data_IF_164622931557
#
_entry.id   IF_164622931557
#
_cell.length_a   1.000
_cell.length_b   1.000
_cell.length_c   1.000
_cell.angle_alpha   90.00
_cell.angle_beta   90.00
_cell.angle_gamma   90.00
#
_symmetry.space_group_name_H-M   'P 1'
#
loop_
_entity.id
_entity.type
_entity.pdbx_description
1 polymer ?
#
# COMPACT_ATOMS: atom_id res chain seq x y z
N UNK A 1 6.07 46.11 5.02
CA UNK A 1 7.19 45.48 4.58
C UNK A 1 7.09 44.10 3.30
N UNK A 2 6.92 45.02 2.31
CA UNK A 2 7.03 43.98 1.15
C UNK A 2 7.95 42.77 0.63
N UNK A 3 7.71 41.83 1.75
CA UNK A 3 8.88 40.80 0.75
C UNK A 3 8.90 40.32 -0.05
N UNK A 4 10.26 40.95 -0.36
CA UNK A 4 10.65 40.52 -1.81
C UNK A 4 10.63 39.13 -2.83
N UNK A 5 9.76 38.49 -3.41
CA UNK A 5 9.95 37.46 -4.03
C UNK A 5 10.98 37.24 -4.54
N UNK A 6 11.61 36.37 -4.38
CA UNK A 6 13.22 36.07 -4.85
C UNK A 6 12.81 35.48 -5.88
N UNK A 7 12.81 35.80 -7.27
CA UNK A 7 12.39 35.55 -8.45
C UNK A 7 13.84 34.06 -8.27
N UNK A 8 13.63 33.14 -8.31
CA UNK A 8 14.48 32.26 -8.58
C UNK A 8 14.51 32.14 -10.26
N UNK A 9 15.92 32.08 -10.66
CA UNK A 9 16.38 31.96 -11.92
C UNK A 9 15.03 31.21 -12.92
N UNK A 10 15.02 31.23 -14.02
CA UNK A 10 14.00 30.63 -15.40
C UNK A 10 14.92 29.58 -15.24
N UNK A 11 14.52 28.20 -14.61
CA UNK A 11 14.92 26.96 -14.46
C UNK A 11 14.64 26.67 -15.88
N UNK A 12 15.78 26.57 -16.82
CA UNK A 12 15.71 25.65 -18.19
C UNK A 12 15.27 24.17 -18.26
N UNK A 13 14.33 24.23 -18.02
CA UNK A 13 13.89 22.43 -18.50
C UNK A 13 13.84 21.62 -19.09
N UNK A 14 14.50 22.05 -20.52
CA UNK A 14 15.22 21.50 -21.73
C UNK A 14 16.23 20.90 -20.94
N UNK A 15 17.42 22.24 -21.08
CA UNK A 15 18.61 21.73 -20.04
C UNK A 15 18.79 20.76 -19.32
N UNK A 16 17.79 20.88 -18.04
CA UNK A 16 17.85 19.20 -17.35
C UNK A 16 17.18 18.20 -17.84
N UNK A 17 16.60 18.44 -18.84
CA UNK A 17 15.74 17.11 -19.27
C UNK A 17 16.96 16.35 -20.14
N UNK A 18 17.82 17.01 -21.21
CA UNK A 18 18.66 16.49 -22.00
C UNK A 18 19.98 16.00 -20.88
N UNK A 19 20.15 16.84 -19.77
CA UNK A 19 21.01 16.36 -18.89
C UNK A 19 20.28 15.24 -18.72
N UNK A 20 19.35 14.75 -18.30
CA UNK A 20 18.68 13.71 -17.50
C UNK A 20 18.79 12.49 -18.35
N UNK A 21 18.56 12.60 -19.99
CA UNK A 21 18.81 11.56 -20.61
C UNK A 21 20.41 11.17 -20.76
N UNK A 22 21.22 12.51 -20.69
CA UNK A 22 22.92 12.27 -20.73
C UNK A 22 22.79 11.12 -19.23
N UNK A 23 21.93 10.65 -18.21
CA UNK A 23 22.30 10.18 -16.74
C UNK A 23 23.18 10.83 -16.10
N UNK A 24 23.01 12.31 -16.11
CA UNK A 24 24.36 12.74 -15.30
C UNK A 24 23.67 12.09 -13.69
N UNK A 25 25.02 12.12 -12.88
CA UNK A 25 24.58 11.65 -11.55
C UNK A 25 23.85 12.67 -10.81
N UNK A 26 24.43 13.69 -11.57
CA UNK A 26 23.90 15.32 -9.96
C UNK A 26 22.27 15.65 -10.38
N UNK A 27 22.17 15.05 -11.53
CA UNK A 27 20.43 15.66 -11.80
C UNK A 27 19.19 15.45 -11.28
N UNK A 28 19.15 14.42 -9.91
CA UNK A 28 18.57 14.47 -9.06
C UNK A 28 18.85 15.91 -7.89
N UNK A 29 19.51 15.99 -8.05
CA UNK A 29 19.60 17.14 -7.09
C UNK A 29 19.39 18.74 -7.77
N UNK A 30 19.32 18.91 -9.07
CA UNK A 30 19.34 19.82 -9.57
C UNK A 30 17.63 19.95 -9.90
N UNK A 31 16.94 18.94 -9.86
CA UNK A 31 15.25 18.84 -10.25
C UNK A 31 14.78 19.33 -8.77
N UNK A 32 15.56 18.54 -7.71
CA UNK A 32 14.72 18.66 -6.32
C UNK A 32 15.24 20.32 -6.25
N UNK A 33 16.09 20.58 -6.46
CA UNK A 33 16.00 22.50 -6.27
C UNK A 33 15.37 23.04 -6.63
N UNK A 34 15.27 22.74 -8.37
CA UNK A 34 14.45 23.46 -9.30
C UNK A 34 13.08 23.39 -9.04
N UNK A 35 12.34 22.32 -8.50
CA UNK A 35 10.94 22.02 -8.74
C UNK A 35 10.41 21.26 -6.89
N UNK A 36 11.27 21.53 -6.32
CA UNK A 36 10.87 20.85 -4.64
C UNK A 36 9.52 21.75 -4.41
N UNK A 37 9.81 23.46 -4.16
CA UNK A 37 8.86 24.21 -3.32
C UNK A 37 7.74 24.44 -4.50
N UNK A 38 7.57 23.97 -5.96
CA UNK A 38 6.71 24.31 -6.59
C UNK A 38 5.63 23.27 -6.06
N UNK A 39 6.32 21.79 -6.68
CA UNK A 39 5.79 20.86 -6.36
C UNK A 39 4.63 20.36 -4.89
N UNK A 40 5.88 20.34 -4.07
CA UNK A 40 5.45 20.39 -2.59
C UNK A 40 4.44 20.91 -2.52
N UNK A 41 4.21 22.86 -2.81
CA UNK A 41 3.12 23.68 -2.41
C UNK A 41 2.08 23.43 -3.45
N UNK A 42 2.05 22.76 -4.11
CA UNK A 42 0.76 22.26 -4.60
C UNK A 42 0.20 21.26 -4.43
N UNK A 43 1.29 20.03 -3.85
CA UNK A 43 0.11 18.88 -3.65
C UNK A 43 -0.35 19.23 -2.12
N UNK A 44 0.91 19.95 -1.13
CA UNK A 44 0.09 20.52 0.41
C UNK A 44 -1.57 21.40 -0.06
N UNK A 45 -1.14 22.12 -0.78
CA UNK A 45 -2.28 23.18 -1.39
C UNK A 45 -3.71 22.68 -1.46
N UNK A 46 -3.02 22.01 -3.31
CA UNK A 46 -4.21 21.33 -3.89
C UNK A 46 -4.96 19.98 -3.44
N UNK A 47 -4.22 19.16 -2.89
CA UNK A 47 -4.29 17.53 -1.85
C UNK A 47 -4.85 17.31 -0.72
N UNK A 48 -4.32 18.59 0.35
CA UNK A 48 -4.52 19.09 1.60
C UNK A 48 -3.93 17.69 2.35
N UNK A 49 -2.81 17.33 1.42
CA UNK A 49 -1.77 16.06 2.56
C UNK A 49 -0.63 16.66 3.31
N UNK A 50 0.04 16.07 4.15
CA UNK A 50 0.83 16.37 4.85
C UNK A 50 1.99 16.85 3.93
N UNK A 51 2.96 17.50 4.53
CA UNK A 51 4.19 17.82 4.22
C UNK A 51 4.87 16.35 4.29
N UNK A 52 5.18 15.50 4.68
CA UNK A 52 6.07 14.10 4.71
C UNK A 52 5.32 13.42 3.89
N UNK A 53 4.00 13.38 3.04
CA UNK A 53 3.77 12.39 2.45
C UNK A 53 3.59 13.28 1.34
N UNK A 54 3.79 14.28 0.55
CA UNK A 54 4.15 15.31 -0.33
C UNK A 54 5.48 15.41 -0.54
N UNK A 55 6.30 15.28 0.34
CA UNK A 55 7.66 15.37 -0.24
C UNK A 55 8.18 13.92 -0.54
N UNK A 56 7.72 12.84 -0.27
CA UNK A 56 8.13 11.17 -0.70
C UNK A 56 7.49 11.27 -1.90
N UNK A 57 6.53 11.95 -2.04
CA UNK A 57 5.80 11.52 -3.40
C UNK A 57 6.25 12.06 -4.65
N UNK A 58 6.97 13.55 -4.28
CA UNK A 58 8.18 14.30 -4.92
C UNK A 58 9.78 14.03 -4.96
N UNK A 59 10.00 12.82 -4.32
CA UNK A 59 10.76 11.92 -4.15
C UNK A 59 10.91 11.03 -4.66
N UNK A 60 9.62 10.17 -5.16
CA UNK A 60 9.71 8.93 -5.96
C UNK A 60 9.25 9.46 -7.41
N UNK A 61 8.96 10.32 -7.47
CA UNK A 61 8.55 10.78 -9.14
C UNK A 61 9.99 11.64 -9.96
N UNK A 62 10.82 11.72 -8.83
CA UNK A 62 11.90 12.69 -9.42
C UNK A 62 12.82 11.46 -9.69
N UNK A 63 13.01 10.60 -9.01
CA UNK A 63 13.37 9.01 -9.10
C UNK A 63 13.23 8.44 -10.24
N UNK A 64 11.79 8.53 -10.24
CA UNK A 64 11.38 7.54 -11.63
C UNK A 64 11.62 8.32 -12.81
N UNK A 65 12.01 9.39 -12.32
CA UNK A 65 11.88 10.47 -14.06
C UNK A 65 13.49 10.41 -14.58
N UNK A 66 14.20 10.62 -13.39
CA UNK A 66 15.95 9.96 -13.43
C UNK A 66 16.22 8.77 -14.39
N UNK A 67 15.55 8.05 -13.38
CA UNK A 67 16.18 6.34 -14.24
C UNK A 67 15.39 6.08 -15.22
N UNK A 68 14.34 6.91 -16.29
CA UNK A 68 13.67 6.75 -17.07
C UNK A 68 13.27 8.23 -17.91
N UNK A 69 13.99 9.14 -17.92
CA UNK A 69 13.62 10.26 -18.65
C UNK A 69 13.13 10.44 -19.91
N UNK A 70 13.26 9.45 -20.86
CA UNK A 70 12.69 8.87 -22.53
C UNK A 70 11.00 9.01 -22.36
N UNK A 71 10.51 8.44 -21.12
CA UNK A 71 8.91 9.04 -20.56
C UNK A 71 8.35 10.52 -20.88
N UNK A 72 8.90 11.12 -20.50
CA UNK A 72 8.61 12.58 -20.56
C UNK A 72 8.91 12.93 -22.37
N UNK A 73 8.04 13.74 -22.59
CA UNK A 73 7.67 14.27 -24.01
C UNK A 73 7.55 15.64 -23.89
N UNK A 74 8.42 16.21 -24.28
CA UNK A 74 8.80 18.15 -24.03
C UNK A 74 7.77 18.84 -25.11
N UNK A 75 7.00 17.78 -26.01
CA UNK A 75 5.96 18.80 -27.13
C UNK A 75 4.98 18.68 -26.31
N UNK A 76 4.84 17.43 -25.42
CA UNK A 76 3.19 17.77 -24.76
C UNK A 76 3.05 18.63 -23.43
N UNK A 77 4.00 19.20 -23.01
CA UNK A 77 3.87 20.12 -21.96
C UNK A 77 5.17 20.69 -21.15
N UNK A 78 5.44 21.09 -20.07
CA UNK A 78 6.18 21.55 -19.49
C UNK A 78 7.14 20.07 -18.81
N UNK A 79 8.28 20.26 -17.98
CA UNK A 79 8.33 18.75 -17.28
C UNK A 79 8.09 19.09 -16.06
N UNK A 80 7.94 20.86 -15.37
CA UNK A 80 7.23 20.70 -14.21
C UNK A 80 5.82 20.20 -14.22
N UNK A 81 5.04 20.22 -15.01
CA UNK A 81 3.60 20.24 -14.78
C UNK A 81 3.67 18.41 -14.96
N UNK A 82 4.45 17.57 -16.30
CA UNK A 82 4.43 16.35 -16.09
C UNK A 82 4.99 15.76 -14.60
N UNK A 83 5.87 16.26 -13.88
CA UNK A 83 6.41 15.66 -12.69
C UNK A 83 5.02 16.28 -11.76
N UNK A 84 4.40 17.03 -11.48
CA UNK A 84 3.26 17.90 -10.32
C UNK A 84 2.23 16.74 -10.89
N UNK A 85 2.17 16.53 -12.10
CA UNK A 85 0.78 14.92 -12.30
C UNK A 85 1.05 14.03 -11.89
N UNK A 86 2.65 13.73 -12.17
CA UNK A 86 2.81 12.29 -11.72
C UNK A 86 2.80 12.40 -10.04
N UNK A 87 3.35 13.38 -9.16
CA UNK A 87 3.46 13.34 -7.92
C UNK A 87 1.76 13.03 -7.37
N UNK A 88 0.95 14.04 -8.11
CA UNK A 88 -0.55 13.93 -7.35
C UNK A 88 -0.72 12.61 -7.97
N UNK A 89 -0.64 12.04 -8.41
CA UNK A 89 -1.02 10.55 -9.42
C UNK A 89 -0.89 9.57 -7.87
N UNK A 90 0.70 9.54 -7.45
CA UNK A 90 1.49 9.04 -6.56
C UNK A 90 0.88 9.11 -5.16
N UNK A 91 0.60 10.65 -4.50
CA UNK A 91 -0.13 11.14 -3.49
C UNK A 91 -1.57 10.17 -3.27
N UNK A 92 -2.14 10.38 -4.83
CA UNK A 92 -3.87 9.76 -4.21
C UNK A 92 -3.64 7.68 -4.35
N UNK A 93 -2.46 7.53 -4.98
CA UNK A 93 -2.68 6.30 -4.75
C UNK A 93 -2.10 6.02 -3.42
N UNK A 94 -1.15 6.71 -3.02
CA UNK A 94 -0.92 6.52 -1.30
C UNK A 94 -2.46 6.64 -0.47
N UNK A 95 -3.12 7.71 -0.88
CA UNK A 95 -3.72 8.01 0.14
C UNK A 95 -5.53 6.98 -0.07
N UNK A 96 -5.09 6.16 -1.17
CA UNK A 96 -6.04 5.44 -1.53
C UNK A 96 -5.33 3.80 -1.02
N UNK A 97 -4.39 3.85 -0.89
CA UNK A 97 -3.51 2.61 -0.26
C UNK A 97 -4.13 2.87 1.03
N UNK A 98 -3.83 3.88 1.78
CA UNK A 98 -3.48 4.21 3.41
C UNK A 98 -5.53 4.08 3.48
N UNK A 99 -5.79 4.81 2.49
CA UNK A 99 -7.46 4.42 2.95
C UNK A 99 -8.14 2.79 2.76
N UNK A 100 -7.46 2.19 1.96
CA UNK A 100 -7.67 0.68 2.11
C UNK A 100 -7.01 -0.22 2.91
N UNK A 101 -5.68 0.21 3.26
CA UNK A 101 -5.34 -0.03 4.57
C UNK A 101 -5.69 0.37 5.36
N UNK A 102 -6.58 1.83 5.89
CA UNK A 102 -7.54 2.14 6.85
C UNK A 102 -8.73 1.04 6.84
N UNK A 103 -9.14 0.49 5.31
CA UNK A 103 -10.06 0.22 5.64
C UNK A 103 -10.00 -1.38 5.95
N UNK A 104 -8.80 -1.95 5.54
CA UNK A 104 -8.45 -3.21 5.90
C UNK A 104 -8.21 -3.11 7.61
N UNK A 105 -7.72 -2.50 8.21
CA UNK A 105 -7.66 -2.07 9.49
C UNK A 105 -8.58 -1.88 10.14
N UNK A 106 -9.65 -0.93 9.66
CA UNK A 106 -10.83 -0.50 10.38
C UNK A 106 -11.88 -2.24 9.81
N UNK A 107 -11.69 -2.99 9.21
CA UNK A 107 -12.33 -3.95 9.00
C UNK A 107 -11.55 -5.02 9.95
N UNK A 108 -10.12 -5.22 9.77
CA UNK A 108 -9.49 -5.97 10.66
C UNK A 108 -10.09 -5.22 12.43
N UNK A 109 -9.86 -3.97 12.79
CA UNK A 109 -9.92 -3.27 14.02
C UNK A 109 -11.82 -3.71 13.76
N UNK A 110 -12.63 -3.94 13.35
CA UNK A 110 -13.64 -4.08 13.56
C UNK A 110 -13.97 -5.78 14.01
N UNK A 111 -12.56 -6.63 13.46
CA UNK A 111 -12.57 -8.01 13.84
C UNK A 111 -12.06 -8.55 14.97
N UNK A 112 -11.07 -7.32 15.07
CA UNK A 112 -10.50 -6.83 16.74
C UNK A 112 -10.72 -6.08 17.62
N UNK A 113 -11.65 -5.33 17.44
CA UNK A 113 -12.81 -5.33 18.98
C UNK A 113 -12.88 -5.85 19.53
N UNK A 114 -13.27 -6.73 18.41
CA UNK A 114 -14.02 -8.17 19.87
C UNK A 114 -12.69 -8.79 20.47
N UNK A 115 -11.53 -8.32 20.28
CA UNK A 115 -10.39 -9.05 20.84
C UNK A 115 -9.46 -7.84 20.76
N UNK A 116 -9.08 -6.58 21.87
CA UNK A 116 -7.86 -6.49 22.56
C UNK A 116 -7.18 -6.60 23.50
N UNK A 117 -6.14 -7.08 23.97
CA UNK A 117 -5.32 -6.58 24.98
C UNK A 117 -4.49 -6.07 24.25
N UNK A 118 -3.38 -5.34 24.95
CA UNK A 118 -2.67 -4.15 24.98
C UNK A 118 -0.96 -4.69 24.64
N UNK A 119 -0.11 -4.23 24.41
CA UNK A 119 1.16 -4.19 23.33
C UNK A 119 2.05 -5.27 24.57
N UNK A 120 2.01 -6.43 25.01
CA UNK A 120 3.06 -7.66 25.46
C UNK A 120 2.83 -8.80 25.08
N UNK A 121 1.78 -9.50 23.95
CA UNK A 121 1.48 -10.37 23.95
C UNK A 121 1.86 -11.07 22.23
N UNK A 122 2.61 -10.78 21.75
CA UNK A 122 2.87 -11.41 20.76
C UNK A 122 3.32 -13.13 20.60
N UNK A 123 3.62 -13.58 21.80
CA UNK A 123 3.25 -15.37 21.73
C UNK A 123 2.12 -15.57 22.07
N UNK A 124 1.59 -15.03 23.14
CA UNK A 124 -0.06 -15.65 23.59
C UNK A 124 -0.77 -15.52 22.29
N UNK A 125 -0.83 -14.77 21.71
CA UNK A 125 -1.98 -14.15 20.51
C UNK A 125 -1.47 -15.23 19.41
N UNK A 126 -0.40 -16.20 18.84
CA UNK A 126 -0.41 -17.24 18.54
C UNK A 126 -0.95 -18.43 18.79
N UNK A 127 -1.07 -18.68 20.03
CA UNK A 127 -1.45 -20.01 20.63
C UNK A 127 -2.98 -19.95 20.99
N UNK A 128 -3.91 -18.74 21.36
CA UNK A 128 -5.26 -18.29 20.95
C UNK A 128 -5.62 -17.94 19.21
N UNK A 129 -5.32 -17.56 18.27
CA UNK A 129 -5.47 -17.84 17.41
C UNK A 129 -5.42 -19.18 16.43
N UNK A 130 -4.25 -19.96 17.49
CA UNK A 130 -4.15 -21.41 16.76
C UNK A 130 -5.64 -22.23 17.69
N UNK A 131 -6.05 -21.66 18.93
CA UNK A 131 -6.99 -22.32 19.59
C UNK A 131 -8.55 -21.99 19.08
N UNK A 132 -8.28 -20.87 18.00
CA UNK A 132 -9.56 -20.59 17.21
C UNK A 132 -10.12 -21.42 16.11
N UNK A 133 -8.63 -21.37 15.80
CA UNK A 133 -8.64 -22.78 13.86
C UNK A 133 -9.35 -24.01 14.75
N UNK A 134 -8.89 -24.23 15.86
CA UNK A 134 -8.64 -25.66 16.41
C UNK A 134 -10.43 -26.05 16.38
N UNK A 135 -10.91 -25.36 17.34
CA UNK A 135 -12.28 -24.59 17.86
C UNK A 135 -13.50 -25.00 16.32
N UNK A 136 -12.50 -24.21 15.49
CA UNK A 136 -13.46 -24.15 13.88
C UNK A 136 -13.34 -25.56 13.49
N UNK A 137 -12.65 -26.56 13.26
CA UNK A 137 -12.26 -27.45 12.99
C UNK A 137 -13.40 -28.64 13.87
N UNK A 138 -13.48 -28.79 15.13
CA UNK A 138 -14.13 -29.26 16.22
C UNK A 138 -15.44 -28.94 16.08
N UNK A 139 -16.02 -27.54 15.35
CA UNK A 139 -17.43 -27.65 14.85
C UNK A 139 -17.74 -27.85 13.44
N UNK A 140 -16.89 -28.66 12.79
CA UNK A 140 -16.80 -28.80 11.72
C UNK A 140 -17.06 -27.95 10.56
N UNK A 141 -16.92 -26.93 10.47
CA UNK A 141 -17.30 -26.15 9.65
C UNK A 141 -16.05 -25.82 8.98
N UNK A 142 -14.90 -26.04 9.40
CA UNK A 142 -13.78 -26.26 8.15
C UNK A 142 -13.55 -27.78 7.96
N UNK A 143 -13.84 -28.35 7.00
CA UNK A 143 -13.39 -29.83 6.43
C UNK A 143 -12.42 -30.37 5.80
N UNK A 144 -11.51 -29.09 5.08
CA UNK A 144 -10.60 -28.99 4.32
C UNK A 144 -9.62 -28.45 4.79
N UNK A 145 -8.43 -29.53 5.29
CA UNK A 145 -7.10 -29.27 5.65
C UNK A 145 -6.16 -28.26 4.78
N UNK A 146 -6.23 -27.77 3.59
CA UNK A 146 -6.02 -26.98 2.65
C UNK A 146 -6.22 -25.71 3.26
N UNK A 147 -7.91 -25.39 3.40
CA UNK A 147 -8.58 -24.40 4.22
C UNK A 147 -7.70 -24.02 5.33
N UNK A 148 -7.97 -25.25 6.30
CA UNK A 148 -7.05 -24.81 7.47
C UNK A 148 -5.55 -24.45 7.41
N UNK A 149 -4.83 -24.46 6.36
CA UNK A 149 -3.43 -24.04 6.53
C UNK A 149 -3.60 -23.20 6.06
N UNK A 150 -4.19 -22.59 5.13
CA UNK A 150 -4.41 -21.21 4.64
C UNK A 150 -4.90 -20.37 5.39
N UNK A 151 -5.90 -21.03 6.54
CA UNK A 151 -6.61 -19.92 7.32
C UNK A 151 -4.90 -19.45 8.53
N UNK A 152 -4.42 -20.55 8.74
CA UNK A 152 -3.75 -20.45 9.90
C UNK A 152 -2.13 -19.63 9.46
N UNK A 153 -1.85 -20.08 8.10
CA UNK A 153 -0.84 -18.52 7.58
C UNK A 153 -1.49 -17.22 7.22
N UNK A 154 -2.77 -16.96 7.26
CA UNK A 154 -3.66 -15.73 7.32
C UNK A 154 -3.55 -15.40 8.67
N UNK A 155 -3.54 -16.01 9.89
CA UNK A 155 -3.52 -15.50 11.29
C UNK A 155 -2.36 -15.43 11.41
N UNK A 156 -1.12 -15.82 10.94
CA UNK A 156 0.39 -15.76 12.11
C UNK A 156 0.67 -13.97 10.88
N UNK A 157 -0.37 -13.53 10.05
CA UNK A 157 -0.08 -12.43 8.99
C UNK A 157 0.69 -12.68 8.15
N UNK A 158 1.01 -13.61 7.74
CA UNK A 158 1.29 -13.94 5.73
C UNK A 158 0.29 -13.96 5.10
N UNK A 159 0.30 -12.59 4.22
CA UNK A 159 -0.44 -12.68 2.84
C UNK A 159 -0.12 -12.66 1.45
N UNK A 160 1.46 -13.29 1.32
CA UNK A 160 1.81 -13.48 0.09
C UNK A 160 0.68 -14.40 -0.83
N UNK A 161 0.56 -14.50 -1.79
CA UNK A 161 -0.06 -15.24 -2.57
C UNK A 161 0.45 -16.36 -3.29
N UNK A 162 1.40 -16.32 -3.18
CA UNK A 162 2.37 -17.61 -3.44
C UNK A 162 1.96 -18.39 -2.42
N UNK A 163 2.50 -18.33 -1.05
CA UNK A 163 2.70 -18.75 0.18
C UNK A 163 1.07 -19.44 0.28
N UNK A 164 -0.24 -18.72 0.22
CA UNK A 164 -1.49 -19.18 0.30
C UNK A 164 -1.92 -20.25 -0.73
N UNK A 165 -1.21 -19.75 -2.00
CA UNK A 165 -1.78 -20.66 -3.19
C UNK A 165 -1.26 -22.05 -3.21
N UNK A 166 -0.24 -22.16 -2.29
CA UNK A 166 1.23 -23.16 -1.66
C UNK A 166 0.24 -23.80 -1.32
N UNK A 167 -0.57 -23.56 0.06
CA UNK A 167 -0.95 -23.78 1.29
C UNK A 167 -2.14 -24.65 0.89
N UNK A 168 -3.15 -23.75 -0.12
CA UNK A 168 -4.57 -24.44 -0.92
C UNK A 168 -4.32 -25.68 -1.86
N UNK A 169 -2.98 -25.85 -2.27
CA UNK A 169 -2.60 -26.66 -3.21
C UNK A 169 -3.34 -26.21 -4.64
N UNK A 170 -2.88 -25.35 -4.86
CA UNK A 170 -3.15 -24.59 -6.24
C UNK A 170 -2.09 -24.56 -7.72
N UNK A 171 -2.21 -24.78 -8.15
CA UNK A 171 -0.93 -24.68 -9.91
C UNK A 171 -0.90 -23.59 -9.71
N UNK A 172 0.17 -23.45 -10.06
CA UNK A 172 1.00 -21.79 -9.79
C UNK A 172 1.45 -21.56 -11.27
N UNK A 173 1.10 -22.35 -12.44
CA UNK A 173 1.08 -22.08 -13.38
C UNK A 173 0.94 -21.01 -14.26
N UNK A 174 -0.64 -20.47 -13.88
CA UNK A 174 -0.72 -19.37 -14.29
C UNK A 174 -1.87 -18.34 -13.10
N UNK A 175 -0.18 -17.33 -13.30
CA UNK A 175 -0.53 -16.57 -11.98
C UNK A 175 -2.30 -15.38 -12.42
N UNK A 176 -2.59 -15.07 -13.02
CA UNK A 176 -3.93 -14.42 -13.09
C UNK A 176 -5.01 -15.39 -12.49
N UNK A 177 -5.15 -16.79 -12.81
CA UNK A 177 -6.35 -17.35 -12.28
C UNK A 177 -5.26 -18.05 -11.20
N UNK A 178 -4.34 -18.15 -10.63
CA UNK A 178 -3.63 -18.38 -8.91
C UNK A 178 -4.46 -17.13 -8.21
N UNK A 179 -4.11 -16.40 -8.28
CA UNK A 179 -5.01 -14.45 -7.62
C UNK A 179 -6.36 -15.09 -7.55
N UNK A 180 -6.58 -15.18 -8.73
CA UNK A 180 -8.50 -14.93 -8.67
C UNK A 180 -9.22 -16.51 -7.66
N UNK A 181 -8.03 -17.60 -7.60
CA UNK A 181 -8.51 -18.85 -6.74
C UNK A 181 -8.31 -18.35 -5.34
N UNK A 182 -7.26 -17.98 -5.03
CA UNK A 182 -6.43 -17.84 -3.49
C UNK A 182 -7.91 -16.72 -3.34
N UNK A 183 -7.81 -15.03 -3.99
CA UNK A 183 -9.25 -14.77 -3.62
C UNK A 183 -9.94 -15.06 -2.98
N UNK A 184 -11.19 -15.82 -3.92
CA UNK A 184 -12.32 -16.94 -3.68
C UNK A 184 -12.16 -17.58 -2.38
N UNK A 185 -11.24 -18.60 -2.31
CA UNK A 185 -10.82 -19.51 -0.63
C UNK A 185 -10.67 -18.35 0.43
N UNK A 186 -9.59 -17.12 0.41
CA UNK A 186 -9.64 -16.35 0.98
C UNK A 186 -11.03 -15.42 1.35
N UNK A 187 -12.07 -14.96 0.90
CA UNK A 187 -13.21 -14.65 0.46
C UNK A 187 -14.05 -15.75 1.35
N UNK A 188 -14.00 -16.82 1.04
CA UNK A 188 -14.67 -18.00 1.32
C UNK A 188 -14.72 -18.19 3.37
N UNK A 189 -13.34 -18.14 3.50
CA UNK A 189 -12.88 -17.99 4.90
C UNK A 189 -12.82 -17.24 5.69
N UNK A 190 -12.50 -16.26 5.33
CA UNK A 190 -13.07 -14.58 6.08
C UNK A 190 -15.14 -14.68 6.06
N UNK A 191 -15.88 -15.20 5.63
CA UNK A 191 -17.27 -15.36 5.38
C UNK A 191 -17.93 -16.45 6.53
N UNK A 192 -16.47 -17.97 6.66
CA UNK A 192 -16.79 -18.57 7.72
C UNK A 192 -16.52 -18.09 9.40
N UNK A 193 -15.37 -16.88 9.11
CA UNK A 193 -14.85 -16.21 10.17
C UNK A 193 -16.31 -15.32 10.99
N UNK A 194 -16.45 -14.66 9.48
CA UNK A 194 -17.55 -13.45 10.06
C UNK A 194 -18.70 -14.09 10.97
N UNK A 195 -18.58 -14.98 10.33
CA UNK A 195 -20.28 -16.13 10.52
C UNK A 195 -20.22 -16.45 12.42
N UNK A 196 -18.94 -17.03 12.46
CA UNK A 196 -18.21 -17.51 13.66
C UNK A 196 -18.24 -16.42 15.08
N UNK A 197 -17.71 -15.18 14.78
CA UNK A 197 -17.81 -14.17 15.59
C UNK A 197 -19.06 -13.96 15.74
N UNK A 198 -20.01 -13.98 14.99
CA UNK A 198 -21.58 -13.48 15.37
C UNK A 198 -22.21 -14.63 15.53
N UNK A 199 -21.72 -15.80 16.12
CA UNK A 199 -22.34 -17.44 16.57
C UNK A 199 -21.88 -17.02 18.24
N UNK A 200 -20.68 -16.68 18.27
CA UNK A 200 -20.25 -16.41 20.38
C UNK A 200 -20.79 -15.10 20.70
N UNK A 201 -22.11 -14.71 21.04
CA UNK A 201 -22.42 -14.21 22.25
C UNK A 201 -22.72 -14.94 23.06
N UNK A 202 -22.72 -15.88 23.19
CA UNK A 202 -22.47 -17.09 24.79
C UNK A 202 -21.26 -17.12 25.50
N UNK A 203 -20.73 -15.81 25.98
CA UNK A 203 -20.16 -16.02 27.08
C UNK A 203 -21.19 -16.01 28.59
N UNK A 204 -21.29 -17.43 29.18
CA UNK A 204 -22.37 -17.78 30.30
C UNK A 204 -21.15 -16.84 31.53
N UNK A 205 -22.11 -16.09 32.29
CA UNK A 205 -22.19 -15.47 33.57
C UNK A 205 -21.01 -14.86 34.11
#
# INVERSE_FOLDING_TARGET
MRMSIRRVPPVDERQLHDRALQKDPAILVDLLLAFAERIEGFLTSGLKCDKETAHDALIDVLFAYATTPERYDPRQGRLVTYLTQAAKYRVRDRLRSRASEAQREENFASVVELWQPSPKEDLENYVEASRAVDRLIEKGLLKDERDVAALRLILSGESSTETLARALGLDTSCLERMRQEVKRHRDRLMKILERFGKEDPDDPA
#
